data_IF_007877455757
#
_entry.id   IF_007877455757
#
_cell.length_a   1.000
_cell.length_b   1.000
_cell.length_c   1.000
_cell.angle_alpha   90.00
_cell.angle_beta   90.00
_cell.angle_gamma   90.00
#
_symmetry.space_group_name_H-M   'P 1'
#
loop_
_entity.id
_entity.type
_entity.pdbx_description
1 polymer ?
#
# COMPACT_ATOMS: atom_id res chain seq x y z
N UNK A 1 -13.37 33.92 -24.16
CA UNK A 1 -12.39 33.52 -22.97
C UNK A 1 -12.70 31.87 -22.70
N UNK A 2 -12.75 30.73 -23.24
CA UNK A 2 -13.10 29.84 -23.28
C UNK A 2 -12.61 28.49 -23.79
N UNK A 3 -11.38 28.79 -24.32
CA UNK A 3 -10.36 27.62 -24.97
C UNK A 3 -9.46 27.52 -23.77
N UNK A 4 -8.78 28.50 -23.36
CA UNK A 4 -7.48 28.48 -22.31
C UNK A 4 -7.97 27.97 -21.12
N UNK A 5 -9.35 27.50 -20.62
CA UNK A 5 -9.98 26.91 -19.53
C UNK A 5 -10.02 24.98 -19.92
N UNK A 6 -10.63 25.01 -21.32
CA UNK A 6 -10.50 23.81 -21.71
C UNK A 6 -9.48 23.09 -21.81
N UNK A 7 -8.68 23.79 -22.76
CA UNK A 7 -7.17 23.53 -22.85
C UNK A 7 -6.39 23.30 -21.26
N UNK A 8 -6.47 23.66 -20.38
CA UNK A 8 -5.80 23.64 -19.11
C UNK A 8 -6.48 22.51 -18.37
N UNK A 9 -7.75 21.73 -18.43
CA UNK A 9 -8.47 20.67 -17.56
C UNK A 9 -7.86 19.55 -18.62
N UNK A 10 -7.75 19.32 -20.30
CA UNK A 10 -7.35 18.10 -21.25
C UNK A 10 -5.90 18.17 -20.38
N UNK A 11 -5.15 19.15 -20.35
CA UNK A 11 -3.88 19.25 -19.82
C UNK A 11 -3.50 18.68 -18.33
N UNK A 12 -4.36 18.89 -17.45
CA UNK A 12 -4.52 18.05 -16.19
C UNK A 12 -4.71 16.73 -15.67
N UNK A 13 -5.91 16.85 -16.56
CA UNK A 13 -6.32 15.37 -16.68
C UNK A 13 -5.32 14.09 -17.18
N UNK A 14 -4.65 14.92 -18.90
CA UNK A 14 -3.60 14.07 -19.05
C UNK A 14 -2.94 13.84 -18.72
N UNK A 15 -2.07 14.90 -17.97
CA UNK A 15 -0.97 14.67 -16.64
C UNK A 15 -0.82 13.65 -15.62
N UNK A 16 -2.52 13.60 -15.02
CA UNK A 16 -2.66 12.96 -13.82
C UNK A 16 -2.94 11.43 -14.18
N UNK A 17 -3.61 11.30 -15.41
CA UNK A 17 -3.61 9.98 -15.88
C UNK A 17 -2.24 9.38 -16.54
N UNK A 18 -1.58 9.98 -17.09
CA UNK A 18 0.17 9.54 -17.25
C UNK A 18 0.77 9.18 -16.16
N UNK A 19 0.80 10.35 -15.58
CA UNK A 19 1.50 10.28 -13.75
C UNK A 19 1.16 8.93 -13.31
N UNK A 20 -0.70 8.46 -13.00
CA UNK A 20 -0.46 7.26 -12.26
C UNK A 20 -0.30 6.28 -12.78
N UNK A 21 -0.20 5.93 -14.44
CA UNK A 21 -0.48 5.08 -15.31
C UNK A 21 1.39 4.66 -15.02
N UNK A 22 2.18 5.34 -15.61
CA UNK A 22 3.55 5.52 -15.64
C UNK A 22 4.13 4.79 -13.90
N UNK A 23 3.99 5.43 -12.83
CA UNK A 23 4.27 5.52 -11.73
C UNK A 23 3.78 4.01 -11.27
N UNK A 24 2.38 3.41 -11.30
CA UNK A 24 1.57 2.49 -10.74
C UNK A 24 2.20 1.57 -11.45
N UNK A 25 2.35 1.57 -12.74
CA UNK A 25 2.78 0.42 -13.40
C UNK A 25 4.28 -0.30 -13.46
N UNK A 26 5.16 1.14 -13.25
CA UNK A 26 6.43 0.46 -12.74
C UNK A 26 6.67 -0.10 -11.66
N UNK A 27 5.89 0.63 -10.18
CA UNK A 27 5.81 -0.12 -8.92
C UNK A 27 5.43 -1.53 -8.74
N UNK A 28 4.10 -1.76 -9.19
CA UNK A 28 3.82 -3.14 -9.48
C UNK A 28 4.56 -4.55 -10.05
N UNK A 29 5.47 -3.74 -11.39
CA UNK A 29 6.18 -4.72 -11.77
C UNK A 29 6.87 -5.13 -11.25
N UNK A 30 7.73 -4.41 -10.27
CA UNK A 30 9.00 -4.63 -9.45
C UNK A 30 8.27 -5.29 -8.31
N UNK A 31 6.96 -5.08 -8.00
CA UNK A 31 6.52 -6.14 -6.56
C UNK A 31 6.44 -7.16 -7.37
N UNK A 32 5.53 -7.42 -8.65
CA UNK A 32 5.44 -8.78 -9.15
C UNK A 32 6.78 -9.92 -9.64
N UNK A 33 7.93 -9.06 -9.46
CA UNK A 33 9.29 -9.57 -9.77
C UNK A 33 10.10 -9.78 -8.71
N UNK A 34 9.90 -9.31 -7.65
CA UNK A 34 10.73 -9.24 -6.75
C UNK A 34 9.58 -10.90 -5.75
N UNK A 35 8.62 -10.85 -6.01
CA UNK A 35 7.66 -11.77 -5.22
C UNK A 35 7.86 -13.09 -5.43
N UNK A 36 7.73 -13.07 -7.27
CA UNK A 36 8.19 -14.12 -7.94
C UNK A 36 9.20 -14.95 -7.68
N UNK A 37 10.53 -13.83 -7.35
CA UNK A 37 11.61 -14.43 -6.74
C UNK A 37 11.73 -15.15 -5.23
N UNK A 38 11.21 -14.46 -4.57
CA UNK A 38 10.98 -14.58 -3.03
C UNK A 38 10.01 -16.32 -3.24
N UNK A 39 9.27 -16.27 -3.59
CA UNK A 39 8.36 -17.87 -3.96
C UNK A 39 9.32 -18.55 -4.23
N UNK A 40 10.12 -18.12 -5.68
CA UNK A 40 11.18 -19.47 -6.27
C UNK A 40 12.28 -19.83 -5.24
N UNK A 41 12.73 -18.80 -4.17
CA UNK A 41 13.87 -18.86 -2.93
C UNK A 41 13.16 -19.78 -2.05
N UNK A 42 12.04 -19.45 -1.48
CA UNK A 42 10.68 -20.37 -0.52
C UNK A 42 11.09 -21.50 -1.14
N UNK A 43 10.51 -21.87 -2.33
CA UNK A 43 10.10 -23.36 -3.04
C UNK A 43 11.92 -24.09 -2.67
N UNK A 44 12.91 -23.39 -3.34
CA UNK A 44 14.62 -24.17 -3.14
C UNK A 44 14.72 -24.22 -2.01
N UNK A 45 14.34 -23.48 -0.90
CA UNK A 45 14.75 -23.33 0.77
C UNK A 45 13.93 -24.78 0.85
N UNK A 46 12.75 -25.19 0.62
CA UNK A 46 11.63 -25.91 1.26
C UNK A 46 12.15 -27.78 0.69
N UNK A 47 12.35 -27.29 -0.78
CA UNK A 47 13.20 -28.47 -1.16
C UNK A 47 14.24 -29.41 -0.33
N UNK A 48 15.01 -28.73 -0.02
CA UNK A 48 16.68 -28.79 0.31
C UNK A 48 16.21 -28.94 2.03
N UNK A 49 14.86 -28.27 2.50
CA UNK A 49 14.33 -29.09 4.12
C UNK A 49 13.84 -30.54 3.98
N UNK A 50 13.14 -30.75 2.75
CA UNK A 50 12.53 -32.33 2.59
C UNK A 50 13.80 -32.99 2.64
N UNK A 51 14.98 -33.14 1.97
CA UNK A 51 16.32 -33.28 1.17
C UNK A 51 16.77 -34.06 2.83
N UNK A 52 16.85 -33.22 4.03
CA UNK A 52 17.33 -33.20 5.00
C UNK A 52 16.40 -34.10 5.84
N UNK A 53 15.69 -34.13 5.64
CA UNK A 53 14.47 -35.25 6.55
C UNK A 53 14.59 -36.60 5.65
N UNK A 54 14.96 -36.91 4.77
CA UNK A 54 14.34 -38.05 3.75
C UNK A 54 16.34 -38.49 4.21
N UNK A 55 17.89 -37.25 4.64
CA UNK A 55 18.92 -38.08 4.84
C UNK A 55 19.31 -38.76 6.32
N UNK A 56 18.48 -37.36 7.30
CA UNK A 56 18.46 -37.85 8.77
C UNK A 56 17.72 -39.06 8.77
N UNK A 57 16.58 -39.07 8.71
CA UNK A 57 15.70 -40.67 8.68
C UNK A 57 15.82 -41.85 8.03
N UNK A 58 16.85 -41.63 7.31
CA UNK A 58 17.48 -42.81 6.93
C UNK A 58 18.40 -43.58 8.50
N UNK A 59 18.90 -42.76 9.18
CA UNK A 59 19.95 -43.34 10.17
C UNK A 59 19.51 -44.13 11.22
N UNK A 60 17.95 -44.57 11.33
CA UNK A 60 17.69 -45.25 12.55
C UNK A 60 17.90 -46.56 12.53
N UNK A 61 18.44 -47.05 11.75
CA UNK A 61 19.20 -48.76 11.73
C UNK A 61 20.50 -48.63 12.40
N UNK A 62 20.47 -50.20 13.57
CA UNK A 62 21.00 -50.42 14.89
C UNK A 62 22.65 -50.05 14.12
N UNK A 63 23.17 -49.28 14.41
CA UNK A 63 24.77 -49.40 14.99
C UNK A 63 25.80 -50.28 14.65
N UNK A 64 25.50 -51.57 14.81
CA UNK A 64 26.70 -52.09 15.12
C UNK A 64 27.69 -52.93 14.19
N UNK A 65 27.66 -52.01 12.54
CA UNK A 65 28.87 -52.82 11.89
C UNK A 65 28.84 -51.59 10.78
N UNK A 66 29.11 -49.76 11.35
CA UNK A 66 29.13 -49.23 10.39
C UNK A 66 30.87 -49.12 10.68
N UNK A 67 31.73 -48.72 9.29
CA UNK A 67 33.35 -48.37 9.64
C UNK A 67 33.45 -47.33 9.82
N UNK A 68 34.20 -47.04 10.78
CA UNK A 68 34.76 -45.85 11.10
C UNK A 68 34.45 -44.73 9.74
N UNK A 69 34.89 -44.95 8.97
CA UNK A 69 35.32 -44.09 7.69
C UNK A 69 33.92 -43.70 7.33
N UNK A 70 32.69 -44.54 7.21
CA UNK A 70 31.79 -44.27 7.38
C UNK A 70 30.77 -43.18 7.88
N UNK A 71 31.21 -43.74 9.08
CA UNK A 71 31.08 -42.71 10.16
C UNK A 71 31.56 -41.42 10.13
N UNK A 72 32.15 -41.16 9.98
CA UNK A 72 32.73 -39.94 8.93
C UNK A 72 32.46 -39.29 8.04
N UNK A 73 32.11 -39.75 7.36
CA UNK A 73 31.47 -39.61 5.77
C UNK A 73 29.86 -39.13 6.05
N UNK A 74 29.11 -39.77 7.15
CA UNK A 74 27.60 -39.36 7.38
C UNK A 74 27.77 -38.34 8.14
N UNK A 75 28.96 -37.82 9.20
CA UNK A 75 28.93 -36.49 9.86
C UNK A 75 28.79 -35.52 9.19
N UNK A 76 29.59 -35.36 8.24
CA UNK A 76 30.81 -34.59 6.91
C UNK A 76 29.25 -34.52 6.17
N UNK A 77 28.41 -35.58 5.64
CA UNK A 77 27.21 -35.46 4.58
C UNK A 77 26.05 -34.35 5.58
N UNK A 78 26.24 -34.74 6.59
CA UNK A 78 25.23 -33.56 7.71
C UNK A 78 25.45 -32.28 7.67
N UNK A 79 26.61 -31.96 7.82
CA UNK A 79 27.26 -30.63 7.96
C UNK A 79 27.19 -30.09 6.71
N UNK A 80 27.57 -30.65 5.57
CA UNK A 80 27.69 -29.86 4.18
C UNK A 80 25.88 -29.46 3.98
N UNK A 81 24.85 -30.65 4.24
CA UNK A 81 23.63 -30.12 4.42
C UNK A 81 23.40 -29.02 4.70
N UNK A 82 22.92 -29.02 6.32
CA UNK A 82 23.09 -27.75 7.24
C UNK A 82 23.72 -26.65 6.68
N UNK A 83 24.69 -26.89 5.86
CA UNK A 83 25.59 -24.93 5.76
C UNK A 83 24.71 -24.65 4.07
N UNK A 84 24.09 -26.25 3.53
CA UNK A 84 24.09 -25.75 2.00
C UNK A 84 22.31 -25.18 2.34
N UNK A 85 21.35 -25.52 3.32
CA UNK A 85 20.07 -24.92 3.88
C UNK A 85 20.50 -23.41 4.21
N UNK A 86 21.37 -23.05 5.31
CA UNK A 86 22.07 -21.91 5.89
C UNK A 86 21.79 -20.67 4.52
N UNK A 87 22.33 -21.60 3.47
CA UNK A 87 22.71 -20.53 2.60
C UNK A 87 21.45 -20.26 1.49
N UNK A 88 20.42 -21.87 1.91
CA UNK A 88 19.29 -21.27 0.88
C UNK A 88 18.51 -20.49 2.04
N UNK A 89 18.41 -20.76 3.07
CA UNK A 89 17.68 -19.49 4.18
C UNK A 89 17.96 -18.06 4.36
N UNK A 90 19.23 -17.59 4.24
CA UNK A 90 19.78 -16.29 4.02
C UNK A 90 19.09 -15.40 2.77
N UNK A 91 19.36 -16.50 1.32
CA UNK A 91 19.15 -16.02 0.44
C UNK A 91 17.27 -15.93 0.05
N UNK A 92 16.40 -16.99 0.87
CA UNK A 92 15.43 -16.70 1.19
C UNK A 92 15.09 -15.56 1.44
N UNK A 93 15.48 -15.36 2.97
CA UNK A 93 15.10 -13.83 3.81
C UNK A 93 15.87 -12.65 3.14
N UNK A 94 16.87 -12.76 1.99
CA UNK A 94 16.90 -11.54 1.78
C UNK A 94 15.95 -11.23 0.50
N UNK A 95 15.01 -12.11 -0.42
CA UNK A 95 14.38 -12.04 -1.36
C UNK A 95 12.96 -11.69 -0.68
N UNK A 96 12.44 -11.83 0.07
CA UNK A 96 11.74 -11.89 1.38
C UNK A 96 11.50 -10.38 1.56
N UNK A 97 13.04 -10.15 2.03
CA UNK A 97 12.68 -8.85 2.46
C UNK A 97 12.46 -7.66 0.98
N UNK A 98 13.39 -7.88 -0.13
CA UNK A 98 13.14 -7.25 -0.74
C UNK A 98 11.63 -7.48 -1.66
N UNK A 99 10.80 -8.38 -1.29
CA UNK A 99 9.46 -8.59 -1.89
C UNK A 99 8.66 -7.46 -1.02
N UNK A 100 9.17 -7.64 0.14
CA UNK A 100 8.36 -6.94 1.32
C UNK A 100 8.28 -5.31 1.21
N UNK A 101 9.68 -5.10 0.72
CA UNK A 101 10.02 -3.16 0.51
C UNK A 101 9.32 -3.05 -0.94
N UNK A 102 9.22 -3.79 -1.81
CA UNK A 102 8.45 -3.34 -2.78
C UNK A 102 6.58 -3.43 -2.86
N UNK A 103 6.17 -5.14 -2.12
CA UNK A 103 4.86 -4.05 -1.38
C UNK A 103 4.63 -3.14 -0.78
N UNK A 104 5.57 -2.65 0.13
CA UNK A 104 5.27 -1.72 0.69
C UNK A 104 4.90 -0.26 -0.19
N UNK A 105 6.39 0.00 -1.29
CA UNK A 105 6.16 1.19 -1.98
C UNK A 105 4.75 0.79 -3.14
N UNK A 106 4.80 -0.65 -3.07
CA UNK A 106 3.16 -0.75 -4.11
C UNK A 106 2.15 -0.13 -3.86
N UNK A 107 1.87 -0.36 -2.20
CA UNK A 107 1.18 0.20 -0.94
C UNK A 107 0.69 1.74 -0.73
N UNK A 108 1.77 1.95 -0.71
CA UNK A 108 2.17 3.44 -0.44
C UNK A 108 1.32 4.35 -2.41
N UNK A 109 2.29 3.71 -3.11
CA UNK A 109 1.89 4.26 -4.65
C UNK A 109 0.19 4.43 -4.58
N UNK A 110 -0.42 2.93 -4.16
CA UNK A 110 -1.76 2.92 -4.50
C UNK A 110 -2.70 4.01 -3.51
N UNK A 111 -2.17 4.12 -2.07
CA UNK A 111 -2.97 5.45 -1.75
C UNK A 111 -2.58 6.33 -2.35
N UNK A 112 -1.45 6.69 -2.47
CA UNK A 112 -0.92 8.47 -3.15
C UNK A 112 -1.57 8.49 -4.37
N UNK A 113 -2.20 7.19 -5.27
CA UNK A 113 -2.91 7.34 -6.52
C UNK A 113 -4.68 7.45 -6.26
N UNK A 114 -5.08 6.50 -5.31
CA UNK A 114 -6.67 6.93 -4.83
C UNK A 114 -6.59 8.15 -4.51
N UNK A 115 -6.09 9.27 -3.51
CA UNK A 115 -5.80 10.43 -2.77
C UNK A 115 -5.82 11.34 -4.23
N UNK A 116 -5.10 10.70 -5.21
CA UNK A 116 -4.71 11.93 -5.96
C UNK A 116 -5.59 12.04 -7.28
N UNK A 117 -6.47 10.48 -7.16
CA UNK A 117 -7.99 10.71 -8.28
C UNK A 117 -9.15 11.21 -6.98
N UNK A 118 -9.27 11.16 -5.66
CA UNK A 118 -10.49 11.44 -5.35
C UNK A 118 -10.18 13.32 -5.25
N UNK A 119 -8.91 13.92 -4.90
CA UNK A 119 -8.73 15.22 -5.80
C UNK A 119 -8.86 15.93 -5.98
N UNK A 120 -8.89 14.83 -7.54
CA UNK A 120 -9.16 15.55 -9.38
C UNK A 120 -10.68 15.78 -8.93
N UNK A 121 -11.42 14.38 -9.03
CA UNK A 121 -12.37 14.47 -8.95
C UNK A 121 -13.81 15.55 -8.07
N UNK A 122 -13.11 15.53 -6.74
CA UNK A 122 -13.47 16.21 -5.67
C UNK A 122 -13.71 18.10 -5.92
N UNK A 123 -12.08 17.99 -5.75
CA UNK A 123 -11.62 19.34 -5.60
C UNK A 123 -11.33 19.89 -7.36
N UNK A 124 -10.75 19.55 -8.03
CA UNK A 124 -10.29 20.04 -9.16
C UNK A 124 -11.54 20.10 -10.11
N UNK A 125 -12.21 19.03 -10.73
CA UNK A 125 -13.03 19.12 -11.31
C UNK A 125 -14.68 20.43 -10.65
N UNK A 126 -14.79 20.70 -9.05
CA UNK A 126 -15.78 21.38 -8.82
C UNK A 126 -15.34 22.76 -8.75
N UNK A 127 -13.93 23.18 -8.70
CA UNK A 127 -13.87 24.61 -8.59
C UNK A 127 -13.60 25.13 -10.24
N UNK A 128 -13.73 23.96 -10.87
CA UNK A 128 -13.91 24.33 -12.94
C UNK A 128 -14.93 24.46 -12.93
N UNK A 129 -16.10 23.35 -12.13
CA UNK A 129 -17.65 24.13 -12.48
C UNK A 129 -18.11 25.39 -11.58
N UNK A 130 -17.96 25.73 -10.77
CA UNK A 130 -17.62 27.34 -10.09
C UNK A 130 -17.11 28.38 -10.74
N UNK A 131 -16.24 27.95 -11.58
CA UNK A 131 -15.44 28.57 -12.41
C UNK A 131 -16.46 29.43 -13.74
N UNK A 132 -16.74 28.55 -13.97
CA UNK A 132 -18.01 28.23 -15.61
C UNK A 132 -19.65 28.63 -14.87
N UNK A 133 -19.66 28.63 -13.61
CA UNK A 133 -21.36 29.64 -12.99
C UNK A 133 -20.93 30.63 -12.70
N UNK A 134 -19.93 31.26 -12.56
CA UNK A 134 -19.79 32.86 -12.12
C UNK A 134 -19.75 33.61 -13.75
N UNK A 135 -21.40 33.92 -14.52
CA UNK A 135 -21.62 35.03 -15.60
C UNK A 135 -22.25 35.62 -13.99
N UNK A 136 -21.42 37.13 -14.36
CA UNK A 136 -22.10 38.09 -14.04
C UNK A 136 -22.52 39.15 -13.11
N UNK A 137 -22.00 39.56 -11.99
CA UNK A 137 -22.86 40.41 -10.76
C UNK A 137 -21.87 41.94 -11.47
N UNK A 138 -21.65 42.14 -12.58
CA UNK A 138 -21.40 43.43 -12.37
C UNK A 138 -21.60 44.36 -13.99
N UNK A 139 -23.21 44.60 -14.13
CA UNK A 139 -23.45 45.05 -15.40
C UNK A 139 -25.25 45.03 -14.98
N UNK A 140 -25.75 45.73 -14.73
CA UNK A 140 -27.05 46.50 -14.89
C UNK A 140 -27.40 47.59 -13.56
N UNK A 141 -27.72 48.61 -13.84
CA UNK A 141 -28.28 49.86 -13.58
C UNK A 141 -27.96 51.39 -13.71
N UNK A 142 -29.05 52.45 -14.53
CA UNK A 142 -28.29 53.79 -14.62
C UNK A 142 -28.19 54.50 -14.06
N UNK A 143 -27.88 55.97 -14.71
CA UNK A 143 -27.69 57.03 -13.95
C UNK A 143 -29.38 57.88 -13.83
N UNK A 144 -29.20 58.24 -12.40
CA UNK A 144 -30.44 59.37 -12.32
C UNK A 144 -30.58 59.89 -10.97
N UNK A 145 -29.72 60.71 -10.21
CA UNK A 145 -30.34 61.74 -9.21
C UNK A 145 -29.24 62.92 -9.53
N UNK A 146 -29.70 63.96 -9.57
CA UNK A 146 -29.25 65.10 -9.21
C UNK A 146 -29.12 65.62 -7.63
N UNK A 147 -28.54 65.80 -6.62
CA UNK A 147 -29.26 66.17 -5.01
C UNK A 147 -27.49 67.07 -4.74
N UNK A 148 -27.25 68.43 -4.91
CA UNK A 148 -26.98 68.89 -4.07
C UNK A 148 -25.71 69.15 -3.22
N UNK A 149 -24.60 69.70 -3.42
CA UNK A 149 -23.64 70.38 -2.36
C UNK A 149 -22.53 69.80 -1.45
N UNK A 150 -21.57 69.92 -0.82
CA UNK A 150 -20.51 69.80 0.58
C UNK A 150 -20.68 69.70 1.58
N UNK A 151 -20.80 69.03 2.95
CA UNK A 151 -20.70 69.52 3.73
C UNK A 151 -19.59 68.59 4.82
N UNK A 152 -18.45 69.78 5.11
CA UNK A 152 -17.15 68.93 6.00
C UNK A 152 -17.79 68.30 7.45
N UNK A 153 -16.53 67.40 7.23
CA UNK A 153 -15.45 67.48 8.88
C UNK A 153 -16.27 66.34 9.59
N UNK A 154 -15.74 64.90 10.25
CA UNK A 154 -15.37 64.73 11.01
C UNK A 154 -15.76 63.42 12.03
N UNK A 155 -15.46 62.34 12.52
CA UNK A 155 -16.19 61.52 13.34
C UNK A 155 -15.40 60.44 13.54
N UNK A 156 -14.32 60.17 13.34
CA UNK A 156 -13.47 58.69 14.06
C UNK A 156 -14.34 57.95 14.94
N UNK A 157 -14.67 57.21 14.40
CA UNK A 157 -14.75 55.74 15.80
C UNK A 157 -14.37 54.34 15.10
N UNK A 158 -13.46 54.00 15.67
CA UNK A 158 -13.17 52.21 16.67
C UNK A 158 -13.52 51.42 14.84
N UNK A 159 -12.07 50.51 14.74
CA UNK A 159 -11.62 49.38 14.46
C UNK A 159 -12.58 47.97 16.09
N UNK A 160 -13.22 47.68 15.48
CA UNK A 160 -13.13 46.44 16.47
C UNK A 160 -12.38 45.46 15.73
N UNK A 161 -11.69 44.37 16.90
CA UNK A 161 -10.66 43.76 16.06
C UNK A 161 -11.49 42.17 16.28
N UNK A 162 -11.92 41.47 15.44
CA UNK A 162 -12.53 39.66 15.34
C UNK A 162 -11.76 38.89 16.21
N UNK A 163 -12.52 37.92 17.34
CA UNK A 163 -12.06 37.04 17.82
C UNK A 163 -11.26 36.42 17.49
N UNK A 164 -10.26 35.75 17.49
CA UNK A 164 -9.84 34.40 16.99
C UNK A 164 -10.27 32.72 17.02
N UNK A 165 -10.35 32.71 15.48
CA UNK A 165 -10.56 30.95 15.65
C UNK A 165 -9.68 29.92 16.04
N UNK A 166 -9.74 29.26 17.37
CA UNK A 166 -8.96 28.22 17.61
C UNK A 166 -8.93 27.48 16.46
N UNK A 167 -7.79 26.84 16.60
CA UNK A 167 -7.49 25.27 15.87
C UNK A 167 -7.85 24.19 16.52
N UNK A 168 -8.54 23.30 15.82
CA UNK A 168 -8.51 21.75 16.61
C UNK A 168 -7.28 20.96 16.40
N UNK A 169 -6.85 20.93 17.99
CA UNK A 169 -5.33 19.82 18.06
C UNK A 169 -5.52 18.22 17.89
N UNK A 170 -4.72 18.46 17.33
CA UNK A 170 -3.90 16.78 16.87
C UNK A 170 -3.96 15.83 18.11
N UNK A 171 -4.95 14.95 18.22
CA UNK A 171 -5.68 13.91 19.22
C UNK A 171 -6.10 12.92 18.94
N UNK A 172 -5.98 12.05 18.42
CA UNK A 172 -6.41 10.62 17.84
C UNK A 172 -5.51 9.82 17.26
N UNK A 173 -5.02 9.19 17.88
CA UNK A 173 -4.29 7.99 17.02
C UNK A 173 -3.50 7.06 18.24
N UNK A 174 -3.72 6.22 18.69
CA UNK A 174 -3.93 5.41 19.54
C UNK A 174 -5.15 4.45 20.12
N UNK A 175 -5.57 3.56 19.50
CA UNK A 175 -6.82 3.16 19.93
C UNK A 175 -7.72 1.90 19.10
N UNK A 176 -6.73 1.44 17.85
CA UNK A 176 -7.03 0.85 16.80
C UNK A 176 -6.67 -1.04 16.59
N UNK A 177 -5.00 -1.04 17.58
CA UNK A 177 -4.73 -1.86 17.53
C UNK A 177 -4.54 -3.24 18.68
N UNK A 178 -5.61 -2.96 19.59
CA UNK A 178 -6.08 -4.45 20.36
C UNK A 178 -7.03 -5.33 20.15
N UNK A 179 -7.44 -5.38 18.96
CA UNK A 179 -8.64 -6.41 18.77
C UNK A 179 -8.45 -7.04 17.39
N UNK A 180 -7.52 -7.38 17.16
CA UNK A 180 -6.76 -7.98 16.24
C UNK A 180 -5.85 -9.84 16.28
N UNK A 181 -6.06 -9.99 18.04
CA UNK A 181 -5.07 -11.31 18.48
C UNK A 181 -6.53 -11.92 18.89
N UNK A 182 -7.31 -12.74 18.16
CA UNK A 182 -8.25 -13.84 18.91
C UNK A 182 -7.71 -15.35 18.39
N UNK A 183 -7.41 -16.17 18.96
CA UNK A 183 -6.74 -17.50 18.12
C UNK A 183 -8.18 -17.58 17.54
N UNK A 184 -7.75 -18.47 16.18
CA UNK A 184 -8.97 -19.04 15.58
C UNK A 184 -8.82 -21.01 16.12
N UNK A 185 -10.25 -21.08 16.91
CA UNK A 185 -10.74 -22.05 17.18
C UNK A 185 -10.00 -23.46 16.00
N UNK A 186 -9.52 -24.59 16.39
CA UNK A 186 -9.55 -25.54 15.13
C UNK A 186 -10.38 -26.09 15.23
N UNK A 187 -10.49 -26.49 13.68
CA UNK A 187 -11.82 -27.42 13.49
C UNK A 187 -11.55 -29.18 13.81
N UNK A 188 -12.55 -29.18 14.68
CA UNK A 188 -12.56 -30.79 15.03
C UNK A 188 -12.73 -31.64 14.27
N UNK A 189 -12.95 -33.11 14.61
CA UNK A 189 -12.84 -34.01 13.58
C UNK A 189 -14.03 -34.43 12.84
N UNK A 190 -14.13 -34.95 11.31
CA UNK A 190 -15.23 -34.59 10.59
C UNK A 190 -15.67 -35.74 10.80
N UNK A 191 -17.16 -36.06 10.87
CA UNK A 191 -17.93 -37.25 11.09
C UNK A 191 -18.10 -37.80 9.49
N UNK A 192 -17.27 -39.37 9.65
CA UNK A 192 -18.01 -40.08 8.34
C UNK A 192 -19.27 -40.14 7.47
N UNK A 193 -19.79 -40.12 6.52
CA UNK A 193 -21.10 -40.32 5.75
C UNK A 193 -20.76 -41.72 5.49
N UNK A 194 -21.78 -42.51 5.58
CA UNK A 194 -21.78 -44.00 5.30
C UNK A 194 -21.58 -44.10 3.80
N UNK A 195 -21.04 -45.09 3.27
CA UNK A 195 -20.71 -45.55 2.16
C UNK A 195 -21.94 -45.99 1.47
N UNK A 196 -22.88 -45.89 0.44
CA UNK A 196 -23.67 -46.64 -0.21
C UNK A 196 -23.29 -47.52 -1.29
N UNK A 197 -23.02 -48.84 -0.95
CA UNK A 197 -23.21 -50.13 -2.17
C UNK A 197 -24.04 -49.83 -2.96
N UNK A 198 -23.20 -49.79 -4.45
CA UNK A 198 -24.73 -50.36 -5.47
C UNK A 198 -24.04 -51.59 -6.51
N UNK A 199 -24.71 -52.38 -5.91
CA UNK A 199 -24.57 -54.00 -6.73
C UNK A 199 -24.59 -53.81 -7.76
#
# INVERSE_FOLDING_TARGET
>A
MSYNGFHSLSKLQTDIFLTIWVTFSQVMKTYHMYHAESISAESKLKEAEKQEEKQIGRSSDPVFHIRLEERHQRRSSVKKIEKMKEKRQAKYSENKLKSIKARNEYLLTLEATNASVFKYYIHDLSDLIDIERRPQLQQDGPQAARGRAPGTSRGERARHPLPGRQRPGVAARGQWDQQRERPRASPGPASKLPEVETD
#
